data_IF_116058629923
#
_entry.id   IF_116058629923
#
_cell.length_a   1.000
_cell.length_b   1.000
_cell.length_c   1.000
_cell.angle_alpha   90.00
_cell.angle_beta   90.00
_cell.angle_gamma   90.00
#
_symmetry.space_group_name_H-M   'P 1'
#
loop_
_entity.id
_entity.type
_entity.pdbx_description
1 polymer ?
#
# COMPACT_ATOMS: atom_id res chain seq x y z
N UNK A 1 8.55 -17.58 13.77
CA UNK A 1 8.79 -17.06 12.60
C UNK A 1 9.16 -15.51 12.70
N UNK A 2 10.01 -14.75 11.53
CA UNK A 2 10.06 -13.49 11.88
C UNK A 2 9.29 -12.43 11.13
N UNK A 3 8.61 -12.26 11.10
CA UNK A 3 8.04 -11.00 10.54
C UNK A 3 8.09 -9.85 10.35
N UNK A 4 8.91 -9.03 9.11
CA UNK A 4 9.21 -7.07 8.96
C UNK A 4 8.19 -6.41 8.59
N UNK A 5 7.72 -5.21 9.18
CA UNK A 5 5.96 -5.16 9.07
C UNK A 5 6.42 -3.32 8.56
N UNK A 6 6.20 -3.38 7.74
CA UNK A 6 6.71 -1.49 6.77
C UNK A 6 5.61 -1.04 7.33
N UNK A 7 5.90 -0.13 7.72
CA UNK A 7 4.51 0.95 8.62
C UNK A 7 4.57 1.90 8.24
N UNK A 8 4.24 3.07 7.47
CA UNK A 8 3.82 4.10 6.81
C UNK A 8 2.76 5.08 8.21
N UNK A 9 3.13 5.54 8.84
CA UNK A 9 2.41 6.29 9.30
C UNK A 9 1.00 7.49 9.18
N UNK A 10 1.53 7.50 8.22
CA UNK A 10 0.97 8.95 6.95
C UNK A 10 -0.13 8.40 6.74
N UNK A 11 -0.27 6.90 6.76
CA UNK A 11 -1.28 6.13 6.06
C UNK A 11 -2.62 6.31 7.26
N UNK A 12 -1.72 6.17 8.09
CA UNK A 12 -2.69 5.87 9.86
C UNK A 12 -3.45 6.85 10.29
N UNK A 13 -4.85 7.15 10.44
CA UNK A 13 -4.95 7.72 11.64
C UNK A 13 -5.34 7.08 12.67
N UNK A 14 -4.68 7.86 13.98
CA UNK A 14 -4.71 7.56 15.33
C UNK A 14 -4.26 5.72 15.79
N UNK A 15 -3.06 5.61 15.40
CA UNK A 15 -2.55 4.43 15.37
C UNK A 15 -3.13 2.89 15.47
N UNK A 16 -4.17 2.94 14.48
CA UNK A 16 -4.84 1.98 14.16
C UNK A 16 -3.95 0.55 14.20
N UNK A 17 -2.99 0.51 13.63
CA UNK A 17 -2.15 -0.59 13.53
C UNK A 17 -1.86 -1.08 14.72
N UNK A 18 -0.83 -0.04 15.68
CA UNK A 18 -0.99 -0.65 17.14
C UNK A 18 -1.95 -1.22 18.47
N UNK A 19 -2.71 -0.59 17.49
CA UNK A 19 -4.18 -0.76 18.54
C UNK A 19 -4.94 -1.95 18.09
N UNK A 20 -4.86 -2.42 16.99
CA UNK A 20 -5.72 -3.66 16.68
C UNK A 20 -4.73 -4.73 15.38
N UNK A 21 -3.99 -4.20 14.76
CA UNK A 21 -2.96 -5.54 14.35
C UNK A 21 -1.85 -5.84 15.17
N UNK A 22 -0.66 -4.73 15.99
CA UNK A 22 -0.31 -5.54 16.66
C UNK A 22 -0.03 -6.24 17.79
N UNK A 23 -0.97 -6.24 18.53
CA UNK A 23 -1.59 -6.80 19.95
C UNK A 23 -1.69 -8.32 19.48
N UNK A 24 -2.13 -8.40 18.24
CA UNK A 24 -3.00 -9.60 17.23
C UNK A 24 -1.38 -10.47 16.79
N UNK A 25 -0.73 -9.82 16.06
CA UNK A 25 0.81 -10.75 15.36
C UNK A 25 1.94 -10.75 16.88
N UNK A 26 1.67 -10.12 18.02
CA UNK A 26 2.47 -10.85 19.30
C UNK A 26 2.15 -11.66 19.92
N UNK A 27 0.67 -11.70 19.80
CA UNK A 27 -0.27 -13.44 20.44
C UNK A 27 -0.01 -14.51 20.10
N UNK A 28 -0.02 -14.10 18.31
CA UNK A 28 0.57 -15.44 17.43
C UNK A 28 1.42 -15.54 17.33
N UNK A 29 2.45 -15.63 18.56
CA UNK A 29 3.77 -15.74 18.32
C UNK A 29 5.05 -14.98 17.48
N UNK A 30 4.60 -14.23 16.40
CA UNK A 30 5.11 -13.72 15.73
C UNK A 30 6.41 -12.61 16.07
N UNK A 31 7.99 -12.95 15.79
CA UNK A 31 8.63 -12.16 16.41
C UNK A 31 8.17 -10.96 15.48
N UNK A 32 7.90 -9.76 15.51
CA UNK A 32 7.77 -8.44 14.39
C UNK A 32 8.70 -7.26 14.84
N UNK A 33 9.04 -6.87 13.39
CA UNK A 33 10.61 -6.27 13.54
C UNK A 33 9.55 -4.83 12.39
N UNK A 34 9.11 -4.03 13.18
CA UNK A 34 8.39 -2.81 12.83
C UNK A 34 9.32 -1.47 12.09
N UNK A 35 9.55 -1.42 10.89
CA UNK A 35 10.14 -0.40 10.20
C UNK A 35 9.41 0.41 9.88
N UNK A 36 9.40 1.85 10.41
CA UNK A 36 8.45 3.22 10.19
C UNK A 36 8.92 4.03 8.88
N UNK A 37 8.23 4.34 8.08
CA UNK A 37 8.26 4.93 6.94
C UNK A 37 8.43 7.04 7.42
N UNK A 38 9.26 7.03 6.96
CA UNK A 38 8.91 8.73 7.20
C UNK A 38 9.02 9.82 5.87
N UNK A 39 8.90 9.60 4.99
CA UNK A 39 8.80 9.94 3.37
C UNK A 39 8.57 8.63 2.36
N UNK A 40 7.61 9.45 1.30
CA UNK A 40 7.40 8.65 0.27
C UNK A 40 8.97 8.49 -0.83
N UNK A 41 8.74 7.06 -1.14
CA UNK A 41 9.50 6.49 -1.80
C UNK A 41 11.23 5.73 -0.42
N UNK A 42 11.04 6.09 0.50
CA UNK A 42 11.45 5.30 1.98
C UNK A 42 11.34 3.82 1.74
N UNK A 43 10.20 3.48 1.59
CA UNK A 43 9.97 1.89 1.79
C UNK A 43 10.21 1.38 0.82
N UNK A 44 10.66 1.77 -0.54
CA UNK A 44 11.22 1.19 -1.71
C UNK A 44 13.06 1.38 -1.21
N UNK A 45 13.53 2.20 -0.69
CA UNK A 45 14.84 2.00 -0.39
C UNK A 45 15.21 0.97 0.45
N UNK A 46 14.34 0.88 1.34
CA UNK A 46 14.31 0.31 2.82
C UNK A 46 14.56 -1.10 2.22
N UNK A 47 13.53 -1.48 1.97
CA UNK A 47 13.39 -2.85 1.25
C UNK A 47 14.53 -3.46 0.11
N UNK A 48 15.09 -2.62 -0.58
CA UNK A 48 16.21 -3.01 -1.32
C UNK A 48 17.42 -3.38 -0.48
N UNK A 49 17.78 -2.32 0.97
CA UNK A 49 18.80 -3.26 1.84
C UNK A 49 18.20 -4.05 2.76
N UNK A 50 16.89 -4.78 3.11
CA UNK A 50 16.68 -5.73 3.64
C UNK A 50 17.19 -6.68 3.83
N UNK A 51 17.48 -7.49 4.78
CA UNK A 51 17.41 -8.78 4.66
C UNK A 51 16.67 -9.89 4.96
N UNK A 52 16.39 -10.97 4.47
CA UNK A 52 15.38 -11.76 4.47
C UNK A 52 15.11 -12.25 5.66
N UNK A 53 13.42 -12.51 5.34
CA UNK A 53 12.47 -12.23 6.50
C UNK A 53 11.88 -13.48 5.79
N UNK A 54 10.96 -14.41 7.06
CA UNK A 54 10.39 -15.59 6.85
C UNK A 54 8.74 -14.95 6.04
N UNK A 55 8.39 -13.36 6.53
CA UNK A 55 7.16 -13.16 5.93
C UNK A 55 7.30 -11.51 5.61
N UNK A 56 6.65 -10.69 4.77
CA UNK A 56 6.74 -9.20 4.54
C UNK A 56 5.45 -8.91 4.72
N UNK A 57 5.53 -7.65 5.82
CA UNK A 57 3.50 -7.39 6.00
C UNK A 57 3.94 -5.81 5.94
N UNK A 58 3.12 -5.06 5.36
CA UNK A 58 2.94 -4.34 4.68
C UNK A 58 1.84 -3.21 5.48
N UNK A 59 1.87 -2.40 6.27
CA UNK A 59 0.48 -1.46 6.96
C UNK A 59 0.82 -0.33 6.42
N UNK A 60 -0.48 0.05 5.11
CA UNK A 60 -0.02 0.80 4.28
C UNK A 60 -1.41 1.08 3.61
N UNK A 61 -1.02 2.35 2.71
CA UNK A 61 -1.90 2.20 1.68
C UNK A 61 -1.48 1.64 0.40
N UNK A 62 -2.19 1.58 -0.82
CA UNK A 62 -1.36 1.17 -2.15
C UNK A 62 -0.44 1.79 -2.60
N UNK A 63 -0.29 3.20 -2.34
CA UNK A 63 1.15 3.49 -2.45
C UNK A 63 1.86 3.05 -1.91
N UNK A 64 2.23 2.62 -0.66
CA UNK A 64 3.06 1.74 0.59
C UNK A 64 3.21 0.30 -0.10
N UNK A 65 2.09 0.01 -0.38
CA UNK A 65 2.69 -1.54 -1.48
C UNK A 65 3.12 -1.36 -2.30
N UNK A 66 2.82 -0.46 -3.46
CA UNK A 66 3.35 -0.04 -5.21
C UNK A 66 4.84 -0.43 -4.56
N UNK A 67 5.35 0.71 -3.29
CA UNK A 67 6.75 1.29 -3.02
C UNK A 67 7.72 -0.11 -2.80
N UNK A 68 7.11 -0.90 -1.79
CA UNK A 68 7.72 -2.01 -1.48
C UNK A 68 7.75 -2.99 -2.37
N UNK A 69 7.03 -3.42 -2.98
CA UNK A 69 6.60 -4.23 -4.26
C UNK A 69 7.91 -3.95 -5.37
N UNK A 70 8.01 -2.82 -5.63
CA UNK A 70 8.72 -2.27 -6.50
C UNK A 70 10.14 -2.05 -6.06
N UNK A 71 10.53 -1.98 -4.67
CA UNK A 71 11.78 -2.04 -4.14
C UNK A 71 12.04 -3.84 -4.05
N UNK A 72 11.27 -4.54 -3.55
CA UNK A 72 11.43 -6.19 -4.25
C UNK A 72 11.79 -6.61 -5.36
N UNK A 73 11.35 -6.11 -6.47
CA UNK A 73 11.02 -6.73 -7.61
C UNK A 73 12.09 -6.04 -8.40
N UNK A 74 13.22 -4.75 -7.90
CA UNK A 74 14.14 -4.26 -8.15
C UNK A 74 15.67 -4.67 -7.62
N UNK A 75 15.65 -5.99 -6.79
CA UNK A 75 16.49 -6.30 -6.16
C UNK A 75 17.15 -7.35 -6.92
N UNK A 76 18.87 -7.78 -6.99
CA UNK A 76 19.75 -8.48 -7.91
C UNK A 76 19.01 -10.50 -7.17
N UNK A 77 18.49 -10.34 -5.85
CA UNK A 77 18.14 -11.64 -5.60
C UNK A 77 16.62 -11.43 -5.52
N UNK A 78 16.28 -10.97 -6.15
CA UNK A 78 14.59 -11.29 -6.60
C UNK A 78 13.74 -12.52 -6.63
N UNK A 79 14.17 -13.17 -7.10
CA UNK A 79 13.87 -15.02 -7.38
C UNK A 79 13.62 -15.57 -6.12
N UNK A 80 14.48 -15.26 -5.11
CA UNK A 80 14.58 -15.59 -3.87
C UNK A 80 13.58 -15.16 -3.00
N UNK A 81 13.18 -13.98 -2.96
CA UNK A 81 12.41 -12.77 -2.23
C UNK A 81 10.81 -13.19 -2.88
N UNK A 82 10.89 -13.42 -3.80
CA UNK A 82 9.45 -13.72 -4.85
C UNK A 82 8.74 -14.66 -4.13
N UNK A 83 9.38 -15.78 -3.42
CA UNK A 83 8.84 -16.60 -2.52
C UNK A 83 8.19 -15.71 -1.00
N UNK A 84 8.82 -15.31 -0.60
CA UNK A 84 8.51 -14.55 0.93
C UNK A 84 7.42 -14.01 0.33
N UNK A 85 5.79 -14.41 1.25
CA UNK A 85 4.83 -14.23 1.30
C UNK A 85 4.58 -12.66 1.63
N UNK A 86 3.79 -12.00 1.06
CA UNK A 86 3.44 -10.66 1.73
C UNK A 86 2.00 -10.38 1.98
N UNK A 87 1.86 -9.99 3.30
CA UNK A 87 1.01 -9.51 3.91
C UNK A 87 0.29 -8.15 3.65
N UNK A 88 -0.79 -8.01 3.26
CA UNK A 88 -1.35 -6.28 3.68
C UNK A 88 -2.25 -6.15 4.40
N UNK A 89 -2.23 -4.87 5.72
CA UNK A 89 -2.53 -4.60 6.08
C UNK A 89 -3.13 -3.03 5.85
N UNK A 90 -4.75 -3.04 5.46
CA UNK A 90 -5.42 -1.85 4.68
C UNK A 90 -5.44 -0.89 5.84
N UNK A 91 -4.48 0.37 5.74
CA UNK A 91 -4.31 1.53 6.74
C UNK A 91 -5.33 2.70 5.59
N UNK A 92 -4.44 2.89 4.58
CA UNK A 92 -5.12 3.63 3.44
C UNK A 92 -6.78 4.17 3.84
N UNK A 93 -7.29 5.33 3.38
CA UNK A 93 -8.36 5.83 2.89
C UNK A 93 -9.27 4.44 1.96
N UNK A 94 -8.41 4.90 0.85
CA UNK A 94 -9.18 3.95 -0.39
C UNK A 94 -7.75 2.79 -0.32
N UNK A 95 -8.15 1.36 -0.33
CA UNK A 95 -7.08 0.37 -0.76
C UNK A 95 -7.82 -0.49 -1.91
N UNK A 96 -7.53 -0.37 -2.84
CA UNK A 96 -7.86 -1.33 -4.18
C UNK A 96 -7.94 -2.63 -4.01
N UNK A 97 -6.82 -3.35 -3.40
CA UNK A 97 -6.65 -4.46 -3.52
C UNK A 97 -7.22 -5.13 -2.15
N UNK A 98 -7.85 -4.51 -0.94
CA UNK A 98 -8.40 -5.46 -0.09
C UNK A 98 -9.53 -5.82 -0.53
N UNK A 99 -10.64 -5.31 -1.81
CA UNK A 99 -11.39 -5.96 -2.07
C UNK A 99 -11.46 -7.58 -2.45
N UNK A 100 -9.97 -7.35 -3.14
CA UNK A 100 -9.74 -8.94 -3.79
C UNK A 100 -9.34 -9.72 -2.43
N UNK A 101 -8.53 -9.55 -1.68
CA UNK A 101 -8.07 -10.25 -0.82
C UNK A 101 -8.73 -10.91 0.76
N UNK A 102 -9.97 -9.19 0.67
CA UNK A 102 -10.56 -9.55 2.27
C UNK A 102 -12.01 -9.35 1.94
N UNK A 103 -12.90 -9.35 2.86
CA UNK A 103 -14.82 -8.78 3.39
C UNK A 103 -14.57 -7.64 3.38
N UNK A 104 -14.71 -7.03 2.62
CA UNK A 104 -14.85 -5.40 3.00
C UNK A 104 -16.21 -5.03 3.85
N UNK A 105 -15.82 -3.98 4.79
CA UNK A 105 -16.55 -3.77 6.00
C UNK A 105 -17.07 -2.22 6.27
N UNK A 106 -17.76 -1.51 6.36
CA UNK A 106 -17.94 -0.35 6.63
C UNK A 106 -17.13 -0.11 8.27
N UNK A 107 -16.25 -0.70 8.16
CA UNK A 107 -16.15 -0.54 9.59
C UNK A 107 -14.38 -1.06 9.42
N UNK A 108 -13.41 0.24 9.83
CA UNK A 108 -11.78 -0.27 9.47
C UNK A 108 -11.39 -0.89 10.03
N UNK A 109 -11.65 -0.96 11.66
CA UNK A 109 -10.97 -1.73 12.24
C UNK A 109 -11.07 -3.42 11.98
N UNK A 110 -12.13 -3.38 11.63
CA UNK A 110 -12.83 -5.04 11.13
C UNK A 110 -12.08 -5.32 10.38
N UNK A 111 -12.11 -4.19 9.24
CA UNK A 111 -10.83 -4.68 7.85
C UNK A 111 -9.26 -5.41 8.74
N UNK A 112 -8.84 -4.14 9.62
CA UNK A 112 -7.41 -4.31 9.54
C UNK A 112 -7.28 -5.50 10.48
N UNK A 113 -8.46 -6.07 11.36
CA UNK A 113 -8.36 -7.18 12.06
C UNK A 113 -8.58 -8.71 10.95
N UNK A 114 -9.55 -8.58 10.44
CA UNK A 114 -9.68 -9.38 9.37
C UNK A 114 -8.37 -10.01 8.62
N UNK A 115 -7.71 -8.94 7.93
CA UNK A 115 -6.50 -8.42 7.60
C UNK A 115 -5.59 -9.46 8.03
N UNK A 116 -5.43 -9.06 9.21
CA UNK A 116 -3.94 -9.90 10.14
C UNK A 116 -4.39 -11.08 10.71
N UNK A 117 -5.69 -11.65 10.51
CA UNK A 117 -6.39 -13.18 10.86
C UNK A 117 -5.85 -13.64 9.23
N UNK A 118 -5.90 -13.26 8.36
CA UNK A 118 -5.81 -13.99 7.21
C UNK A 118 -4.41 -14.13 7.29
N UNK A 119 -3.93 -13.20 7.23
CA UNK A 119 -2.09 -13.32 7.21
C UNK A 119 -1.74 -14.76 8.12
N UNK A 120 -2.31 -14.46 9.62
CA UNK A 120 -1.74 -15.65 10.14
C UNK A 120 -2.27 -16.82 9.96
N UNK A 121 -3.13 -17.26 9.41
CA UNK A 121 -3.82 -17.85 8.50
C UNK A 121 -2.93 -19.24 7.79
N UNK A 122 -1.80 -18.31 6.94
CA UNK A 122 -1.03 -18.64 6.22
C UNK A 122 -1.24 -19.06 4.49
N UNK A 123 -2.32 -18.40 4.30
CA UNK A 123 -3.18 -18.60 3.17
C UNK A 123 -2.67 -17.96 1.90
N UNK A 124 -1.80 -18.19 1.17
CA UNK A 124 -0.97 -17.18 -0.01
C UNK A 124 -1.89 -17.59 -1.13
N UNK A 125 -2.07 -16.47 -1.78
CA UNK A 125 -2.66 -16.27 -3.24
C UNK A 125 -1.45 -15.48 -4.30
N UNK A 126 -1.11 -16.21 -5.26
CA UNK A 126 -0.80 -15.58 -6.22
C UNK A 126 -1.15 -14.27 -6.76
N UNK A 127 -0.36 -13.21 -7.19
CA UNK A 127 -0.36 -12.19 -7.89
C UNK A 127 0.67 -11.76 -9.10
N UNK A 128 -0.36 -11.56 -10.30
CA UNK A 128 0.48 -10.99 -11.27
C UNK A 128 0.81 -9.47 -10.77
N UNK A 129 2.39 -9.07 -11.50
CA UNK A 129 2.84 -7.69 -11.15
C UNK A 129 3.06 -6.98 -13.03
N UNK A 130 2.70 -5.96 -13.37
CA UNK A 130 2.95 -5.48 -14.12
C UNK A 130 4.45 -4.68 -13.94
N UNK A 131 5.49 -4.87 -14.68
CA UNK A 131 6.84 -4.17 -15.60
C UNK A 131 6.82 -3.20 -16.03
N UNK A 132 6.80 -1.60 -15.98
CA UNK A 132 7.03 -0.63 -16.41
C UNK A 132 8.01 -0.01 -16.57
N UNK A 133 8.27 -0.07 -17.55
CA UNK A 133 9.95 0.38 -17.83
C UNK A 133 10.09 1.27 -18.80
N UNK A 134 10.61 3.00 -18.29
CA UNK A 134 11.07 4.15 -19.34
C UNK A 134 12.27 3.78 -19.69
N UNK A 135 12.67 4.67 -20.95
CA UNK A 135 13.95 4.72 -21.68
C UNK A 135 14.80 4.77 -20.75
N UNK A 136 15.18 5.50 -19.89
CA UNK A 136 16.12 6.18 -18.61
C UNK A 136 15.96 5.73 -17.39
N UNK A 137 14.91 5.39 -17.15
CA UNK A 137 14.59 5.11 -15.39
C UNK A 137 14.89 3.63 -15.09
N UNK A 138 14.62 3.61 -14.00
CA UNK A 138 14.84 2.24 -13.65
C UNK A 138 13.45 1.78 -13.20
N UNK A 139 13.18 0.52 -13.48
CA UNK A 139 11.73 -0.58 -13.98
C UNK A 139 10.78 -0.02 -12.79
N UNK A 140 9.53 0.41 -12.90
CA UNK A 140 8.77 0.05 -11.65
C UNK A 140 7.45 -0.77 -12.07
N UNK A 141 7.39 -1.47 -10.93
CA UNK A 141 6.08 -2.26 -10.92
C UNK A 141 4.58 -2.11 -11.00
N UNK A 142 4.11 -2.05 -11.18
CA UNK A 142 2.58 -1.78 -10.59
C UNK A 142 1.57 -3.39 -10.11
N UNK A 143 1.12 -3.41 -9.27
CA UNK A 143 0.46 -4.19 -9.08
C UNK A 143 -0.99 -4.13 -9.11
N UNK A 144 -1.59 -3.24 -9.50
CA UNK A 144 -3.44 -2.59 -9.61
C UNK A 144 -3.40 -2.15 -11.22
N UNK A 145 -2.59 -1.22 -11.85
CA UNK A 145 -2.69 -0.60 -13.39
C UNK A 145 -2.12 0.38 -13.18
N UNK A 146 -1.85 0.96 -14.39
CA UNK A 146 -1.25 2.65 -14.66
C UNK A 146 -2.89 3.33 -15.51
N UNK A 147 -3.04 4.51 -14.55
CA UNK A 147 -3.50 5.59 -15.02
C UNK A 147 -3.09 6.95 -15.50
N UNK A 148 -3.79 7.30 -16.93
CA UNK A 148 -3.49 8.33 -17.07
C UNK A 148 -4.01 9.01 -18.14
N UNK A 149 -4.50 10.89 -18.40
CA UNK A 149 -5.69 11.51 -18.32
C UNK A 149 -6.38 12.04 -17.37
N UNK A 150 -7.47 12.72 -17.85
CA UNK A 150 -7.79 13.86 -17.53
C UNK A 150 -8.57 13.21 -16.25
N UNK A 151 -9.30 11.86 -16.05
CA UNK A 151 -9.61 11.72 -14.48
C UNK A 151 -9.36 11.27 -13.60
N UNK A 152 -7.45 11.20 -14.17
CA UNK A 152 -6.26 11.52 -12.90
C UNK A 152 -5.79 12.46 -12.64
N UNK A 153 -5.89 13.53 -13.68
CA UNK A 153 -5.38 14.54 -13.06
C UNK A 153 -6.47 15.11 -12.21
N UNK A 154 -8.13 15.27 -12.74
CA UNK A 154 -9.20 15.43 -11.70
C UNK A 154 -8.31 15.18 -10.18
N UNK A 155 -8.47 13.65 -9.99
CA UNK A 155 -7.80 12.85 -8.72
C UNK A 155 -7.11 13.32 -8.11
N UNK A 156 -5.77 13.63 -8.64
CA UNK A 156 -4.67 14.44 -8.28
C UNK A 156 -5.07 16.10 -7.59
N UNK A 157 -6.03 16.94 -8.23
CA UNK A 157 -6.96 18.34 -7.84
C UNK A 157 -7.87 17.93 -6.51
N UNK A 158 -8.21 17.46 -5.94
CA UNK A 158 -9.39 17.19 -5.57
C UNK A 158 -9.20 16.83 -4.00
N UNK A 159 -7.66 16.72 -3.53
CA UNK A 159 -7.03 17.38 -2.34
C UNK A 159 -6.78 19.02 -2.16
N UNK A 160 -6.45 19.57 -3.44
CA UNK A 160 -6.27 20.98 -3.32
C UNK A 160 -7.88 21.80 -2.43
N UNK A 161 -8.69 21.51 -3.31
CA UNK A 161 -10.25 22.08 -2.80
C UNK A 161 -10.74 21.54 -1.23
N UNK A 162 -9.67 21.22 0.02
CA UNK A 162 -9.81 20.66 1.23
C UNK A 162 -10.84 21.69 1.60
N UNK A 163 -11.09 23.07 1.29
CA UNK A 163 -12.12 24.10 2.00
C UNK A 163 -13.53 24.11 2.09
N UNK A 164 -13.95 23.39 0.36
CA UNK A 164 -14.80 23.18 -0.32
C UNK A 164 -15.75 21.83 0.78
N UNK A 165 -15.18 20.97 1.54
CA UNK A 165 -15.69 20.09 2.07
C UNK A 165 -16.27 18.94 1.27
N UNK A 166 -17.50 18.78 1.50
CA UNK A 166 -18.17 17.96 0.70
C UNK A 166 -18.29 18.05 -0.87
N UNK A 167 -18.19 19.34 -1.54
CA UNK A 167 -18.28 19.72 -2.62
C UNK A 167 -16.76 19.47 -3.42
N UNK A 168 -15.69 19.10 -2.64
CA UNK A 168 -14.66 19.40 -3.40
C UNK A 168 -14.35 18.67 -4.28
N UNK A 169 -14.76 17.02 -4.57
CA UNK A 169 -15.28 16.53 -5.45
C UNK A 169 -15.44 17.11 -6.74
N UNK A 170 -16.75 17.30 -6.66
CA UNK A 170 -17.38 17.95 -7.79
C UNK A 170 -16.75 19.12 -8.34
N UNK A 171 -16.06 20.09 -7.37
CA UNK A 171 -15.41 20.98 -7.53
C UNK A 171 -14.06 20.87 -8.44
N UNK A 172 -13.20 19.72 -7.74
CA UNK A 172 -12.31 19.01 -8.88
C UNK A 172 -12.82 19.01 -10.28
N UNK A 173 -13.87 18.09 -10.70
CA UNK A 173 -14.25 18.08 -11.72
C UNK A 173 -14.72 18.69 -12.68
N UNK A 174 -15.32 20.33 -12.01
CA UNK A 174 -15.67 21.46 -13.09
C UNK A 174 -14.34 22.06 -12.90
N UNK A 175 -13.27 22.47 -11.86
CA UNK A 175 -12.46 23.38 -12.34
C UNK A 175 -11.23 22.77 -13.20
N UNK A 176 -11.09 21.15 -13.11
CA UNK A 176 -10.00 20.85 -13.98
C UNK A 176 -10.48 20.62 -15.47
N UNK A 177 -11.73 20.97 -15.91
CA UNK A 177 -11.90 20.92 -16.73
C UNK A 177 -11.52 22.17 -17.62
N UNK A 178 -10.70 21.82 -18.75
CA UNK A 178 -10.12 23.01 -19.47
C UNK A 178 -11.56 23.52 -20.68
N UNK A 179 -11.67 24.55 -20.08
CA UNK A 179 -12.63 25.23 -20.91
C UNK A 179 -11.86 25.17 -22.25
N UNK A 180 -12.07 24.47 -23.51
CA UNK A 180 -11.73 24.44 -24.69
C UNK A 180 -11.36 26.22 -24.84
N UNK A 181 -9.84 26.61 -25.70
CA UNK A 181 -9.84 27.96 -25.23
C UNK A 181 -10.64 28.64 -26.87
N UNK A 182 -11.80 27.97 -27.73
CA UNK A 182 -12.82 28.15 -28.40
C UNK A 182 -13.14 26.95 -28.83
#
# INVERSE_FOLDING_TARGET
WKATVILNPAACTNNLFEKNAAPILHLAGVEITIVKTDYEGQAKKLIELMEQTDMLIVAGGDGTLQEVITGLLRRPDQDTFSNTPIGFIPLGSHNSLSPSLHLLSDNKVRDITSATLSILKGETVPLDVLQIKGEKEQPVFALMGLRWGAFRDVAATISKYWYLGPLKTNAAHWFTHPLPPW
#
